data_IF_795384056234
#
_entry.id   IF_795384056234
#
_cell.length_a   1.000
_cell.length_b   1.000
_cell.length_c   1.000
_cell.angle_alpha   90.00
_cell.angle_beta   90.00
_cell.angle_gamma   90.00
#
_symmetry.space_group_name_H-M   'P 1'
#
loop_
_entity.id
_entity.type
_entity.pdbx_description
1 polymer ?
#
# COMPACT_ATOMS: atom_id res chain seq x y z
N UNK A 1 -24.99 -40.27 -38.24
CA UNK A 1 -23.95 -39.63 -37.30
C UNK A 1 -22.82 -38.94 -37.15
N UNK A 2 -23.02 -38.08 -38.42
CA UNK A 2 -21.76 -36.72 -38.73
C UNK A 2 -21.24 -35.67 -38.37
N UNK A 3 -21.65 -35.50 -36.80
CA UNK A 3 -21.91 -34.11 -36.49
C UNK A 3 -21.31 -33.37 -35.39
N UNK A 4 -19.68 -34.02 -35.51
CA UNK A 4 -19.04 -34.06 -34.18
C UNK A 4 -16.80 -34.41 -34.66
N UNK A 5 -16.72 -34.30 -35.97
CA UNK A 5 -15.58 -34.23 -36.23
C UNK A 5 -15.08 -32.55 -36.49
N UNK A 6 -15.67 -31.79 -36.86
CA UNK A 6 -15.06 -30.30 -37.12
C UNK A 6 -15.11 -30.06 -35.85
N UNK A 7 -16.48 -29.89 -34.69
CA UNK A 7 -16.24 -29.18 -34.06
C UNK A 7 -15.12 -29.71 -32.48
N UNK A 8 -14.78 -31.09 -32.71
CA UNK A 8 -13.68 -31.94 -31.79
C UNK A 8 -11.93 -31.02 -32.01
N UNK A 9 -12.14 -31.12 -33.95
CA UNK A 9 -10.75 -30.11 -34.83
C UNK A 9 -10.64 -29.14 -34.50
N UNK A 10 -11.89 -28.41 -34.43
CA UNK A 10 -11.68 -27.13 -33.86
C UNK A 10 -11.39 -26.74 -32.53
N UNK A 11 -11.68 -27.53 -31.74
CA UNK A 11 -11.34 -27.24 -30.20
C UNK A 11 -9.65 -27.92 -29.91
N UNK A 12 -9.65 -28.80 -30.53
CA UNK A 12 -8.44 -29.51 -30.77
C UNK A 12 -7.14 -28.20 -31.59
N UNK A 13 -7.25 -27.97 -32.14
CA UNK A 13 -6.43 -26.68 -32.80
C UNK A 13 -6.66 -25.50 -32.24
N UNK A 14 -7.86 -25.01 -31.32
CA UNK A 14 -7.79 -24.30 -29.92
C UNK A 14 -7.08 -24.82 -28.69
N UNK A 15 -7.12 -25.99 -28.11
CA UNK A 15 -6.26 -26.41 -27.06
C UNK A 15 -4.42 -25.83 -27.88
N UNK A 16 -4.12 -26.38 -29.21
CA UNK A 16 -2.70 -26.73 -29.89
C UNK A 16 -2.33 -24.84 -30.11
N UNK A 17 -3.12 -23.98 -30.28
CA UNK A 17 -2.91 -22.85 -30.57
C UNK A 17 -2.88 -21.46 -29.43
N UNK A 18 -3.14 -22.29 -28.48
CA UNK A 18 -2.51 -21.24 -26.88
C UNK A 18 -1.11 -20.98 -26.43
N UNK A 19 -0.66 -19.71 -27.73
CA UNK A 19 0.49 -19.20 -28.09
C UNK A 19 0.61 -18.81 -26.44
N UNK A 20 1.75 -18.84 -25.99
CA UNK A 20 2.13 -18.81 -24.79
C UNK A 20 2.16 -17.54 -24.30
N UNK A 21 1.37 -16.72 -23.43
CA UNK A 21 1.25 -14.98 -23.70
C UNK A 21 2.64 -14.54 -22.81
N UNK A 22 3.44 -15.57 -22.27
CA UNK A 22 4.77 -15.56 -21.43
C UNK A 22 5.83 -16.34 -21.49
N UNK A 23 6.86 -15.91 -20.97
CA UNK A 23 7.60 -16.65 -21.33
C UNK A 23 8.46 -17.23 -20.07
N UNK A 24 8.91 -18.53 -19.52
CA UNK A 24 9.52 -18.32 -18.17
C UNK A 24 11.47 -18.04 -18.60
N UNK A 25 11.84 -17.19 -17.61
CA UNK A 25 13.21 -16.63 -17.84
C UNK A 25 13.97 -17.09 -16.52
N UNK A 26 15.26 -17.08 -16.18
CA UNK A 26 15.97 -17.56 -15.10
C UNK A 26 16.33 -16.21 -14.19
N UNK A 27 16.01 -16.08 -12.93
CA UNK A 27 16.31 -15.80 -12.30
C UNK A 27 17.18 -15.91 -11.28
N UNK A 28 18.52 -14.92 -10.77
CA UNK A 28 19.47 -15.26 -9.91
C UNK A 28 19.46 -14.24 -8.87
N UNK A 29 19.62 -14.90 -7.44
CA UNK A 29 18.95 -13.93 -6.28
C UNK A 29 20.35 -13.78 -5.68
N UNK A 30 21.31 -12.69 -5.67
CA UNK A 30 23.14 -11.98 -5.34
C UNK A 30 22.70 -11.54 -3.76
N UNK A 31 23.34 -11.51 -3.11
CA UNK A 31 24.31 -10.94 -2.22
C UNK A 31 25.03 -9.66 -2.92
N UNK A 32 25.82 -9.94 -3.73
CA UNK A 32 27.07 -9.33 -3.81
C UNK A 32 26.96 -7.81 -4.03
N UNK A 33 25.93 -7.63 -4.65
CA UNK A 33 25.44 -5.96 -5.29
C UNK A 33 24.44 -5.76 -4.31
N UNK A 34 24.18 -4.61 -4.15
CA UNK A 34 22.90 -3.55 -2.96
C UNK A 34 22.63 -3.20 -4.54
N UNK A 35 21.20 -3.31 -4.23
CA UNK A 35 20.10 -2.00 -5.06
C UNK A 35 20.19 -0.86 -4.49
N UNK A 36 19.33 -0.13 -4.95
CA UNK A 36 18.54 0.97 -4.19
C UNK A 36 17.01 1.05 -4.21
N UNK A 37 16.40 1.79 -4.08
CA UNK A 37 14.59 2.17 -4.21
C UNK A 37 14.40 3.42 -4.54
N UNK A 38 13.15 3.74 -5.66
CA UNK A 38 13.06 5.10 -5.73
C UNK A 38 11.55 5.09 -5.13
N UNK A 39 11.56 5.98 -5.42
CA UNK A 39 10.15 6.52 -4.02
C UNK A 39 9.59 7.69 -5.09
N UNK A 40 8.11 7.74 -4.86
CA UNK A 40 7.29 9.15 -5.40
C UNK A 40 7.53 10.38 -4.46
N UNK A 41 8.14 11.25 -5.40
CA UNK A 41 8.45 12.50 -4.67
C UNK A 41 7.42 13.30 -4.28
N UNK A 42 6.33 13.39 -4.46
CA UNK A 42 5.12 13.62 -4.25
C UNK A 42 4.19 12.73 -3.50
N UNK A 43 4.28 12.27 -2.40
CA UNK A 43 2.55 11.33 -2.02
C UNK A 43 3.43 10.25 -1.69
N UNK A 44 2.53 9.04 -1.03
CA UNK A 44 2.84 7.81 -1.18
C UNK A 44 2.51 6.94 -2.20
N UNK A 45 3.26 5.92 -2.14
CA UNK A 45 3.30 5.00 -3.80
C UNK A 45 1.94 4.02 -3.19
N UNK A 46 1.61 4.03 -2.10
CA UNK A 46 0.01 2.83 -1.93
C UNK A 46 -1.24 4.26 -1.66
N UNK A 47 -1.84 3.98 -2.87
CA UNK A 47 -3.58 4.38 -2.81
C UNK A 47 -4.85 3.41 -2.67
N UNK A 48 -4.85 2.50 -1.85
CA UNK A 48 -5.57 1.56 -2.19
C UNK A 48 -6.40 2.06 -0.73
N UNK A 49 -5.83 2.55 0.49
CA UNK A 49 -6.91 3.66 1.30
C UNK A 49 -7.39 4.72 0.75
N UNK A 50 -6.62 5.11 -0.48
CA UNK A 50 -7.06 6.77 -0.61
C UNK A 50 -7.54 6.54 -1.98
N UNK A 51 -8.48 5.59 -3.05
CA UNK A 51 -8.13 4.61 -4.15
C UNK A 51 -9.04 6.32 -5.01
N UNK A 52 -10.06 7.05 -4.66
CA UNK A 52 -10.37 8.21 -5.18
C UNK A 52 -9.79 9.19 -5.70
N UNK A 53 -8.18 9.17 -5.23
CA UNK A 53 -7.13 10.00 -5.35
C UNK A 53 -6.32 9.47 -6.44
N UNK A 54 -6.26 8.42 -6.73
CA UNK A 54 -6.07 7.61 -8.04
C UNK A 54 -6.17 7.92 -8.75
N UNK A 55 -5.53 8.33 -10.35
CA UNK A 55 -5.84 8.77 -11.93
C UNK A 55 -4.83 7.90 -13.04
N UNK A 56 -5.20 7.57 -13.60
CA UNK A 56 -4.64 7.30 -15.09
C UNK A 56 -3.78 8.25 -15.46
N UNK A 57 -4.10 9.34 -15.46
CA UNK A 57 -3.15 10.68 -15.68
C UNK A 57 -2.25 10.95 -14.99
N UNK A 58 -2.38 10.52 -13.72
CA UNK A 58 -1.17 11.24 -12.23
C UNK A 58 0.10 11.41 -13.16
N UNK A 59 0.29 12.49 -12.60
CA UNK A 59 1.90 12.91 -12.61
C UNK A 59 2.64 12.97 -11.61
N UNK A 60 3.89 12.25 -11.42
CA UNK A 60 4.83 12.37 -9.84
C UNK A 60 5.94 12.22 -10.45
N UNK A 61 7.24 13.09 -9.68
CA UNK A 61 7.95 13.01 -9.78
C UNK A 61 8.63 11.68 -9.01
N UNK A 62 10.26 11.25 -8.94
CA UNK A 62 10.83 9.93 -8.18
C UNK A 62 11.87 10.76 -7.68
N UNK A 63 12.33 10.15 -6.34
CA UNK A 63 13.54 10.27 -5.39
C UNK A 63 13.91 8.93 -4.72
N UNK A 64 15.19 9.11 -4.47
CA UNK A 64 16.15 7.94 -4.17
C UNK A 64 15.60 8.05 -2.55
N UNK A 65 14.79 6.91 -1.79
CA UNK A 65 14.58 6.73 -0.22
C UNK A 65 13.90 5.68 -0.46
N UNK A 66 13.54 4.95 1.08
CA UNK A 66 13.23 3.55 1.10
C UNK A 66 11.67 3.84 1.06
N UNK A 67 11.05 2.65 0.87
CA UNK A 67 9.44 2.78 0.29
C UNK A 67 8.97 2.30 1.66
N UNK A 68 7.92 2.93 2.26
CA UNK A 68 6.98 2.97 3.75
C UNK A 68 6.44 1.40 3.48
N UNK A 69 6.20 0.77 4.19
CA UNK A 69 5.43 -0.19 4.91
C UNK A 69 3.87 -0.18 4.39
N UNK A 70 3.47 -1.18 4.29
CA UNK A 70 1.83 -1.11 3.39
C UNK A 70 0.76 -0.53 4.24
N UNK A 71 1.23 -0.78 5.33
CA UNK A 71 0.19 -0.09 6.39
C UNK A 71 1.00 0.76 7.28
N UNK A 72 1.76 1.91 6.50
CA UNK A 72 2.13 2.99 7.03
C UNK A 72 0.82 4.14 7.35
N UNK A 73 1.14 4.74 8.01
CA UNK A 73 0.13 6.38 8.37
C UNK A 73 -0.25 7.26 7.16
N UNK A 74 0.68 7.28 6.46
CA UNK A 74 0.90 7.97 5.02
C UNK A 74 -0.02 7.55 4.15
N UNK A 75 -0.42 5.99 4.21
CA UNK A 75 -1.57 5.19 3.05
C UNK A 75 -2.38 5.49 3.62
N UNK A 76 -2.87 6.31 4.86
CA UNK A 76 -4.20 5.60 5.83
C UNK A 76 -4.31 6.94 6.23
N UNK A 77 -4.83 8.23 5.41
CA UNK A 77 -4.61 9.44 6.36
C UNK A 77 -5.77 9.70 6.71
N UNK A 78 -7.39 9.27 6.61
CA UNK A 78 -8.95 9.23 6.89
C UNK A 78 -8.85 8.49 7.84
N UNK A 79 -7.78 7.14 8.23
CA UNK A 79 -8.42 6.38 9.17
C UNK A 79 -8.07 7.21 10.58
N UNK A 80 -6.87 8.43 10.45
CA UNK A 80 -5.81 9.15 11.70
C UNK A 80 -7.17 10.63 12.15
N UNK A 81 -7.61 11.12 10.65
CA UNK A 81 -8.07 12.49 10.68
C UNK A 81 -9.61 12.24 11.29
N UNK A 82 -10.21 10.74 11.21
CA UNK A 82 -12.31 10.74 12.20
C UNK A 82 -11.77 10.48 13.53
N UNK A 83 -10.64 10.01 14.13
CA UNK A 83 -10.60 10.46 16.05
C UNK A 83 -10.41 11.82 16.03
N UNK A 84 -9.84 13.02 15.41
CA UNK A 84 -9.57 14.29 15.05
C UNK A 84 -11.08 14.49 15.58
N UNK A 85 -11.94 14.43 14.65
CA UNK A 85 -13.25 15.13 14.04
C UNK A 85 -14.63 14.66 15.96
N UNK A 86 -14.08 13.96 16.54
CA UNK A 86 -14.75 13.07 17.74
C UNK A 86 -14.32 14.06 19.20
N UNK A 87 -13.16 14.61 19.45
CA UNK A 87 -12.59 15.17 20.78
C UNK A 87 -13.11 17.01 20.56
N UNK A 88 -13.76 16.96 19.56
CA UNK A 88 -14.39 18.54 19.20
C UNK A 88 -15.65 18.52 20.10
N UNK A 89 -16.19 17.20 20.13
CA UNK A 89 -17.57 16.82 20.54
C UNK A 89 -17.37 16.64 21.80
N UNK A 90 -16.12 16.17 22.51
CA UNK A 90 -16.16 15.59 23.89
C UNK A 90 -15.08 16.43 24.81
N UNK A 91 -14.77 17.80 24.45
CA UNK A 91 -14.18 19.18 25.38
C UNK A 91 -15.54 19.82 25.87
N UNK A 92 -16.78 18.56 26.79
CA UNK A 92 -17.02 19.12 27.56
C UNK A 92 -16.40 18.68 28.93
N UNK A 93 -15.39 20.04 29.39
CA UNK A 93 -14.45 19.63 30.61
C UNK A 93 -15.04 18.81 31.41
N UNK A 94 -14.15 17.36 31.46
CA UNK A 94 -14.16 17.08 32.72
C UNK A 94 -13.03 17.26 33.29
N UNK A 95 -13.28 17.96 34.89
CA UNK A 95 -12.50 18.47 35.87
C UNK A 95 -10.85 17.21 35.71
N UNK A 96 -10.56 17.43 35.09
CA UNK A 96 -9.39 16.20 35.00
C UNK A 96 -7.70 16.29 35.47
N UNK A 97 -7.86 16.34 36.99
CA UNK A 97 -6.71 16.99 37.64
C UNK A 97 -5.10 15.78 37.41
N UNK A 98 -4.67 16.13 36.21
CA UNK A 98 -3.48 15.47 35.77
C UNK A 98 -2.54 15.92 36.32
N UNK A 99 -2.13 16.76 37.48
CA UNK A 99 -0.71 17.38 37.81
C UNK A 99 0.15 17.03 38.30
N UNK A 100 0.52 15.95 37.64
CA UNK A 100 1.78 14.88 37.66
C UNK A 100 3.04 15.87 37.66
N UNK A 101 3.78 16.47 38.83
CA UNK A 101 4.78 17.26 38.42
C UNK A 101 6.01 16.58 39.15
N UNK A 102 7.32 16.48 38.13
CA UNK A 102 8.36 15.73 38.91
C UNK A 102 8.85 16.81 40.07
N UNK A 103 8.06 17.82 40.83
CA UNK A 103 8.62 18.27 41.83
C UNK A 103 8.04 17.64 42.81
N UNK A 104 7.01 16.77 42.92
CA UNK A 104 6.20 15.50 44.33
C UNK A 104 7.58 14.92 44.31
N UNK A 105 8.34 14.66 43.76
CA UNK A 105 9.46 13.60 44.02
C UNK A 105 10.78 14.52 44.42
N UNK A 106 11.14 15.72 44.43
CA UNK A 106 12.12 16.25 44.89
C UNK A 106 12.56 16.66 46.29
N UNK A 107 11.94 15.87 47.32
CA UNK A 107 11.52 15.75 48.64
C UNK A 107 11.63 14.60 49.58
N UNK A 108 12.26 13.75 48.95
CA UNK A 108 12.40 11.97 49.34
C UNK A 108 14.18 12.37 49.84
N UNK A 109 14.96 13.00 49.46
CA UNK A 109 16.77 13.20 49.76
C UNK A 109 16.48 14.02 51.11
#
# INVERSE_FOLDING_TARGET
MNGDISTRTREAILMVTFQHIYEKVQIVLSDRFLGFYMVPDNGPWNYNSMGVTHTVSMKYGVKLGTPREYYNEDHRPTHFLEFSNLEEVEAAKVDRDDTFTWSDYSGLD
#
